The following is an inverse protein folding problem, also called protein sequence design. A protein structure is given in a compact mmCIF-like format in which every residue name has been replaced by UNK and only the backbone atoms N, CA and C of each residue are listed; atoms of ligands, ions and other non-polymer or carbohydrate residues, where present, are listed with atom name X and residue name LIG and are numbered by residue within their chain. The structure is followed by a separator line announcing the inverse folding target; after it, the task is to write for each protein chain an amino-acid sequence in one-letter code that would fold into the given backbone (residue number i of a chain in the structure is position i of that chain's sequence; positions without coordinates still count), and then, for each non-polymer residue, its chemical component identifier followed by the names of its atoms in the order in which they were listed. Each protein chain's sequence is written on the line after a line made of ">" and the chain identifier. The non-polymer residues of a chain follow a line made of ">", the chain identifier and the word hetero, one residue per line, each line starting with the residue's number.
data_IF_199255707612
#
_entry.id   IF_199255707612
#
_cell.length_a   1.000
_cell.length_b   1.000
_cell.length_c   1.000
_cell.angle_alpha   90.00
_cell.angle_beta   90.00
_cell.angle_gamma   90.00
#
_symmetry.space_group_name_H-M   'P 1'
#
loop_
_entity.id
_entity.type
_entity.pdbx_description
1 polymer ?
#
# COMPACT_ATOMS: atom_id res chain seq x y z
N UNK A 1 -17.57 -47.11 3.99
CA UNK A 1 -16.13 -48.08 4.12
C UNK A 1 -15.08 -47.39 5.09
N UNK A 2 -15.10 -47.93 6.10
CA UNK A 2 -13.87 -47.66 7.27
C UNK A 2 -14.16 -46.21 8.01
N UNK A 3 -14.51 -46.06 8.72
CA UNK A 3 -14.94 -46.03 9.94
C UNK A 3 -13.72 -45.29 11.00
N UNK A 4 -14.01 -44.33 11.69
CA UNK A 4 -14.34 -44.62 12.51
C UNK A 4 -13.16 -44.84 14.10
N UNK A 5 -12.53 -44.28 14.35
CA UNK A 5 -11.46 -44.03 15.37
C UNK A 5 -10.88 -42.36 15.30
N UNK A 6 -10.42 -42.17 16.53
CA UNK A 6 -10.40 -41.90 18.14
C UNK A 6 -10.47 -40.41 18.97
N UNK A 7 -11.08 -40.19 19.48
CA UNK A 7 -10.56 -39.27 20.65
C UNK A 7 -10.01 -39.54 21.74
N UNK A 8 -9.72 -38.33 22.66
CA UNK A 8 -9.38 -38.35 23.81
C UNK A 8 -7.69 -38.80 24.46
N UNK A 9 -7.15 -37.22 25.16
CA UNK A 9 -6.16 -37.25 26.46
C UNK A 9 -6.46 -35.60 26.44
N UNK A 10 -6.82 -35.08 27.54
CA UNK A 10 -6.46 -34.88 29.23
C UNK A 10 -4.89 -34.40 29.44
N UNK A 11 -5.29 -32.94 30.03
CA UNK A 11 -5.36 -32.66 31.18
C UNK A 11 -4.37 -32.28 32.02
N UNK A 12 -3.75 -31.61 33.23
CA UNK A 12 -3.21 -31.27 34.07
C UNK A 12 -1.91 -30.17 34.39
N UNK A 13 -1.61 -29.30 34.91
CA UNK A 13 -2.03 -28.86 35.64
C UNK A 13 -1.11 -27.61 36.77
N UNK A 14 -1.72 -26.59 36.83
CA UNK A 14 -1.09 -25.53 38.17
C UNK A 14 0.38 -25.48 38.55
N UNK A 15 1.01 -24.09 38.27
CA UNK A 15 0.99 -23.38 39.63
C UNK A 15 1.09 -21.93 39.88
N UNK A 16 0.63 -20.97 40.45
CA UNK A 16 0.84 -20.11 41.15
C UNK A 16 1.73 -20.14 41.99
N UNK A 17 2.60 -18.71 42.44
CA UNK A 17 2.71 -17.79 43.75
C UNK A 17 3.21 -16.61 43.79
N UNK A 18 2.97 -15.66 44.80
CA UNK A 18 3.66 -14.71 44.42
C UNK A 18 4.21 -14.23 45.51
N UNK A 19 4.88 -12.86 46.04
CA UNK A 19 5.61 -12.29 46.70
C UNK A 19 6.19 -10.86 46.29
N UNK A 20 4.91 -9.81 47.41
CA UNK A 20 5.36 -9.51 48.83
C UNK A 20 7.09 -8.47 48.88
N UNK A 21 7.08 -7.55 48.94
CA UNK A 21 6.50 -6.56 49.78
C UNK A 21 7.49 -4.73 49.93
N UNK A 22 6.49 -4.18 50.37
CA UNK A 22 7.05 -2.69 51.13
C UNK A 22 8.07 -2.67 51.62
N UNK A 23 8.82 -1.61 51.29
CA UNK A 23 8.99 -0.77 52.60
C UNK A 23 9.05 0.45 52.80
N UNK A 24 8.68 1.29 53.44
CA UNK A 24 8.33 2.80 53.92
C UNK A 24 10.18 3.16 54.86
N UNK A 25 10.39 4.45 54.56
CA UNK A 25 10.73 5.35 55.94
C UNK A 25 11.42 6.65 55.15
N UNK A 26 11.00 7.59 54.96
CA UNK A 26 10.29 8.38 56.38
C UNK A 26 11.47 9.04 57.09
N UNK A 27 11.94 9.94 57.08
CA UNK A 27 12.35 10.56 58.51
C UNK A 27 12.39 12.26 58.18
N UNK A 28 11.17 13.08 58.39
CA UNK A 28 11.54 13.97 60.16
C UNK A 28 12.37 14.96 59.89
N UNK A 29 12.66 16.12 59.41
CA UNK A 29 12.28 17.28 59.96
C UNK A 29 13.33 18.20 60.30
N UNK A 30 13.85 19.27 60.29
CA UNK A 30 13.76 20.01 61.16
C UNK A 30 14.17 21.73 60.37
N UNK A 31 13.59 22.39 60.51
CA UNK A 31 13.66 24.08 60.21
C UNK A 31 14.57 24.78 61.14
N UNK A 32 14.91 26.04 60.96
CA UNK A 32 15.65 26.74 61.45
C UNK A 32 16.26 28.10 60.90
N UNK A 33 15.95 29.11 60.94
CA UNK A 33 15.99 30.91 60.02
C UNK A 33 17.65 31.34 60.40
N UNK A 34 18.04 32.03 59.06
CA UNK A 34 18.01 33.08 58.92
C UNK A 34 19.11 34.04 58.44
N UNK A 35 18.63 34.94 58.03
CA UNK A 35 19.42 36.17 57.78
C UNK A 35 20.73 36.63 56.59
N UNK A 36 20.12 37.29 55.49
CA UNK A 36 20.45 38.17 54.33
C UNK A 36 21.49 38.59 54.31
N UNK A 37 21.92 38.16 52.73
CA UNK A 37 22.71 39.38 52.22
C UNK A 37 22.87 39.85 50.97
N UNK A 38 22.49 40.90 50.37
CA UNK A 38 22.02 40.88 49.04
C UNK A 38 23.00 40.70 48.00
N UNK A 39 23.32 39.93 47.27
CA UNK A 39 24.13 40.67 45.98
C UNK A 39 23.26 40.35 45.01
N UNK A 40 23.40 41.18 43.69
CA UNK A 40 23.17 41.36 42.60
C UNK A 40 23.85 40.44 41.53
N UNK A 41 23.37 39.40 40.88
CA UNK A 41 24.58 39.06 40.38
C UNK A 41 23.36 38.06 39.02
N UNK A 42 23.60 38.86 37.90
CA UNK A 42 22.76 38.91 36.70
C UNK A 42 22.98 37.65 36.17
N UNK A 43 22.38 36.57 36.07
CA UNK A 43 22.23 34.84 35.94
C UNK A 43 21.60 35.01 34.37
N UNK A 44 21.92 34.82 33.18
CA UNK A 44 21.66 34.81 32.03
C UNK A 44 21.49 33.51 32.02
N UNK A 45 19.77 33.10 32.22
CA UNK A 45 19.26 31.56 31.91
C UNK A 45 20.09 31.28 30.47
N UNK A 46 20.57 30.65 30.29
CA UNK A 46 21.10 29.68 28.89
C UNK A 46 19.52 28.56 29.21
N UNK A 47 19.07 28.68 28.73
CA UNK A 47 17.58 27.35 28.27
C UNK A 47 18.39 26.59 27.71
N UNK A 48 19.02 25.72 27.97
CA UNK A 48 19.33 24.45 27.21
C UNK A 48 18.61 23.63 26.06
N UNK A 49 18.30 24.54 25.28
CA UNK A 49 17.39 23.64 24.02
C UNK A 49 18.01 22.64 23.55
N UNK A 50 17.74 20.98 24.56
CA UNK A 50 17.94 20.04 23.47
C UNK A 50 17.18 20.32 21.87
N UNK A 51 17.73 19.82 21.18
CA UNK A 51 17.17 19.93 19.68
C UNK A 51 16.32 18.80 19.98
N UNK A 52 15.25 19.17 19.80
CA UNK A 52 14.06 17.81 19.76
C UNK A 52 14.36 17.54 18.10
N UNK A 53 15.12 16.17 17.63
CA UNK A 53 15.24 16.00 16.80
C UNK A 53 13.67 15.62 15.98
N UNK A 54 12.29 16.52 15.58
CA UNK A 54 11.45 16.04 14.63
C UNK A 54 12.25 15.03 13.23
N UNK A 55 11.96 13.82 13.03
CA UNK A 55 11.95 13.24 11.86
C UNK A 55 11.43 13.81 11.01
N UNK A 56 12.45 14.32 10.07
CA UNK A 56 12.34 14.97 8.90
C UNK A 56 11.78 13.89 7.78
N UNK A 57 10.40 14.51 7.65
CA UNK A 57 9.73 13.61 6.54
C UNK A 57 10.26 13.90 5.21
N UNK A 58 11.55 13.33 5.24
CA UNK A 58 11.84 12.37 3.93
C UNK A 58 11.21 12.54 2.75
N UNK A 59 11.25 13.78 1.98
CA UNK A 59 10.56 13.22 0.53
C UNK A 59 10.70 11.53 0.08
N UNK A 60 10.49 10.79 -0.34
CA UNK A 60 9.99 9.45 -0.87
C UNK A 60 11.23 9.36 -2.03
N UNK A 61 11.81 8.84 -2.25
CA UNK A 61 13.29 8.69 -3.08
C UNK A 61 12.56 7.63 -4.09
N UNK A 62 12.28 6.58 -3.63
CA UNK A 62 11.86 4.92 -4.80
C UNK A 62 10.15 5.12 -4.89
N UNK A 63 9.60 5.05 -6.14
CA UNK A 63 8.27 5.08 -5.99
C UNK A 63 7.97 3.58 -6.81
N UNK A 64 7.02 2.81 -6.11
CA UNK A 64 6.81 1.12 -6.89
C UNK A 64 4.83 1.36 -7.33
N UNK A 65 4.67 1.87 -8.63
CA UNK A 65 3.87 1.82 -9.34
C UNK A 65 3.23 0.39 -9.71
N UNK A 66 2.14 0.01 -8.76
CA UNK A 66 1.88 -1.37 -8.15
C UNK A 66 0.67 -1.06 -9.50
N UNK A 67 1.03 -1.85 -10.86
CA UNK A 67 -0.30 -1.95 -11.90
C UNK A 67 -0.60 -3.16 -12.25
N UNK A 68 -2.61 -3.30 -11.94
CA UNK A 68 -3.62 -3.91 -11.84
C UNK A 68 -4.83 -3.32 -12.69
N UNK A 69 -5.21 -4.12 -13.53
CA UNK A 69 -6.89 -3.70 -13.76
C UNK A 69 -7.65 -2.70 -12.69
N UNK A 70 -7.29 -3.26 -11.68
CA UNK A 70 -8.44 -2.50 -10.52
C UNK A 70 -9.76 -3.25 -10.77
N UNK A 71 -10.65 -2.65 -10.24
CA UNK A 71 -12.02 -3.46 -10.21
C UNK A 71 -12.83 -2.10 -9.58
N UNK A 72 -14.67 -2.32 -9.52
CA UNK A 72 -15.45 -1.28 -8.99
C UNK A 72 -15.33 -1.59 -7.26
N UNK A 73 -15.38 -0.12 -7.13
CA UNK A 73 -15.44 -0.51 -6.01
C UNK A 73 -17.10 -0.47 -4.80
N UNK A 74 -17.62 0.01 -6.05
CA UNK A 74 -19.29 0.03 -5.42
C UNK A 74 -19.70 -0.40 -6.94
N UNK A 75 -21.45 -0.94 -6.80
CA UNK A 75 -21.96 -1.78 -8.23
C UNK A 75 -22.15 -0.37 -8.70
N UNK A 76 -22.14 1.19 -8.35
CA UNK A 76 -22.02 2.58 -9.19
C UNK A 76 -21.11 2.80 -10.20
N UNK A 77 -19.59 2.16 -9.71
CA UNK A 77 -18.63 2.20 -10.41
C UNK A 77 -18.40 1.36 -11.40
N UNK A 78 -19.43 0.13 -11.99
CA UNK A 78 -19.37 -0.79 -12.65
C UNK A 78 -19.84 -0.24 -14.18
N UNK A 79 -20.33 0.66 -14.47
CA UNK A 79 -20.21 1.41 -15.84
C UNK A 79 -19.42 2.00 -16.46
N UNK A 80 -18.59 2.58 -15.64
CA UNK A 80 -17.37 3.43 -15.91
C UNK A 80 -16.24 2.72 -15.76
N UNK A 81 -15.91 1.52 -14.83
CA UNK A 81 -15.05 0.12 -14.98
C UNK A 81 -15.20 -0.53 -16.69
N UNK A 82 -16.14 -0.64 -17.27
CA UNK A 82 -16.56 -1.20 -18.15
C UNK A 82 -16.37 -0.29 -19.25
N UNK A 83 -16.92 0.84 -19.19
CA UNK A 83 -16.51 1.57 -20.14
C UNK A 83 -14.67 2.18 -20.48
N UNK A 84 -14.25 1.91 -19.71
CA UNK A 84 -12.69 2.54 -19.96
C UNK A 84 -11.86 0.82 -20.08
N UNK A 85 -13.00 -0.31 -19.83
CA UNK A 85 -12.50 -1.54 -20.42
C UNK A 85 -12.60 -1.73 -21.78
N UNK A 86 -14.06 -1.40 -22.51
CA UNK A 86 -14.20 -1.24 -23.98
C UNK A 86 -13.61 -0.38 -24.55
N UNK A 87 -13.25 0.74 -24.24
CA UNK A 87 -12.20 2.01 -24.88
C UNK A 87 -10.98 1.32 -25.06
N UNK A 88 -10.43 0.48 -24.75
CA UNK A 88 -9.09 -0.01 -24.32
C UNK A 88 -8.74 -0.99 -25.66
N UNK A 89 -7.74 -0.37 -26.90
CA UNK A 89 -7.48 -0.46 -28.10
C UNK A 89 -6.17 -1.68 -27.34
N UNK A 90 -5.45 -1.69 -26.35
CA UNK A 90 -4.16 -2.88 -25.87
C UNK A 90 -5.07 -3.90 -25.36
N UNK A 91 -6.46 -4.18 -25.17
CA UNK A 91 -7.15 -5.08 -24.37
C UNK A 91 -7.91 -6.03 -25.91
N UNK A 92 -8.74 -4.89 -26.73
CA UNK A 92 -9.56 -5.33 -27.81
C UNK A 92 -9.67 -4.10 -28.62
N UNK A 93 -9.44 -4.55 -30.06
CA UNK A 93 -9.76 -3.84 -31.48
C UNK A 93 -11.37 -3.67 -31.81
N UNK A 94 -12.48 -2.88 -31.86
CA UNK A 94 -13.68 -3.00 -31.95
C UNK A 94 -13.86 -2.04 -33.16
N UNK A 95 -14.68 -2.09 -34.41
CA UNK A 95 -15.28 -1.23 -35.32
C UNK A 95 -15.95 -0.02 -34.28
N UNK A 96 -15.62 1.25 -34.66
CA UNK A 96 -16.08 2.35 -33.92
C UNK A 96 -15.91 2.44 -33.01
N UNK A 97 -15.10 1.97 -32.49
CA UNK A 97 -14.96 1.66 -30.71
C UNK A 97 -15.40 2.75 -29.51
N UNK A 98 -15.14 4.05 -30.07
CA UNK A 98 -15.20 5.38 -29.50
C UNK A 98 -17.28 5.17 -29.10
N UNK A 99 -18.04 4.75 -30.45
CA UNK A 99 -19.66 4.73 -30.28
C UNK A 99 -19.74 3.47 -29.60
N UNK A 100 -19.29 2.06 -30.09
CA UNK A 100 -19.42 1.06 -29.46
C UNK A 100 -19.24 0.70 -27.80
N UNK A 101 -17.92 1.34 -27.13
CA UNK A 101 -17.79 1.25 -26.02
C UNK A 101 -18.87 0.93 -25.09
N UNK A 102 -19.08 2.56 -25.30
CA UNK A 102 -20.35 3.31 -24.68
C UNK A 102 -21.37 2.13 -24.82
N UNK A 103 -21.83 1.89 -25.26
CA UNK A 103 -23.37 1.26 -25.85
C UNK A 103 -23.37 -0.24 -25.20
N UNK A 104 -22.43 -0.17 -25.75
CA UNK A 104 -21.70 -2.22 -25.04
C UNK A 104 -21.54 -2.28 -23.49
N UNK A 105 -21.09 -0.89 -22.34
CA UNK A 105 -20.77 -0.85 -21.55
C UNK A 105 -22.10 -0.48 -20.93
N UNK A 106 -22.65 0.47 -21.27
CA UNK A 106 -24.71 0.23 -20.71
C UNK A 106 -25.41 -0.87 -20.33
N UNK A 107 -25.22 -1.49 -21.69
CA UNK A 107 -25.93 -2.79 -21.98
C UNK A 107 -25.44 -4.20 -21.05
N UNK A 108 -24.35 -3.72 -20.66
CA UNK A 108 -23.41 -4.98 -19.98
C UNK A 108 -23.84 -4.62 -18.57
N UNK A 109 -23.60 -3.35 -18.21
CA UNK A 109 -23.68 -2.77 -16.91
C UNK A 109 -24.36 -3.59 -16.03
N UNK A 110 -26.00 -3.85 -16.08
CA UNK A 110 -26.84 -4.56 -14.98
C UNK A 110 -26.32 -6.08 -14.44
N UNK A 111 -26.23 -6.29 -15.84
CA UNK A 111 -25.64 -8.01 -15.36
C UNK A 111 -24.37 -8.30 -14.40
N UNK A 112 -23.40 -7.28 -15.16
CA UNK A 112 -22.08 -6.94 -14.21
C UNK A 112 -22.54 -6.69 -12.47
N UNK A 113 -23.33 -5.69 -12.10
CA UNK A 113 -23.60 -5.48 -10.96
C UNK A 113 -24.14 -6.23 -10.54
N UNK A 114 -25.24 -7.54 -10.85
CA UNK A 114 -25.41 -8.61 -10.35
C UNK A 114 -24.26 -9.15 -9.74
N UNK A 115 -23.74 -9.59 -10.50
CA UNK A 115 -21.81 -10.29 -10.26
C UNK A 115 -21.30 -9.79 -9.05
N UNK A 116 -21.12 -8.33 -9.45
CA UNK A 116 -20.28 -7.52 -8.23
C UNK A 116 -21.43 -7.96 -6.23
N UNK A 117 -22.80 -8.14 -6.72
CA UNK A 117 -23.48 -8.21 -5.65
C UNK A 117 -23.53 -9.35 -4.96
N UNK A 118 -23.42 -10.16 -5.90
CA UNK A 118 -23.38 -11.96 -5.15
C UNK A 118 -22.68 -11.81 -4.44
N UNK A 119 -21.09 -11.33 -4.67
CA UNK A 119 -19.72 -11.18 -4.11
C UNK A 119 -19.51 -10.55 -2.33
N UNK A 120 -20.57 -9.80 -2.68
CA UNK A 120 -20.42 -8.25 -1.57
C UNK A 120 -20.81 -6.90 -1.74
N UNK A 121 -20.98 -6.96 -3.08
CA UNK A 121 -21.46 -5.13 -3.56
C UNK A 121 -20.03 -4.36 -4.50
N UNK A 122 -19.07 -5.39 -4.68
CA UNK A 122 -18.05 -4.61 -5.06
C UNK A 122 -16.80 -5.47 -5.10
N UNK A 123 -15.29 -4.82 -5.80
CA UNK A 123 -13.84 -5.63 -6.01
C UNK A 123 -13.51 -5.50 -4.37
N UNK A 124 -13.04 -6.58 -3.67
CA UNK A 124 -12.00 -6.03 -2.41
C UNK A 124 -10.51 -5.52 -3.09
N UNK A 125 -10.11 -5.09 -4.63
CA UNK A 125 -9.09 -5.28 -5.05
C UNK A 125 -7.95 -4.05 -4.70
N UNK A 126 -8.85 -2.71 -4.11
CA UNK A 126 -8.00 -2.14 -4.02
C UNK A 126 -7.42 -1.87 -2.31
N UNK A 127 -8.04 -2.10 -1.56
CA UNK A 127 -7.99 -2.53 0.08
C UNK A 127 -6.70 -3.54 -0.26
N UNK A 128 -6.97 -4.68 -0.93
CA UNK A 128 -6.04 -5.45 -1.18
C UNK A 128 -4.58 -5.36 -1.73
N UNK A 129 -3.94 -4.74 -2.28
CA UNK A 129 -3.30 -4.31 -2.54
C UNK A 129 -2.34 -3.01 -2.14
N UNK A 130 -3.77 -1.99 -1.13
CA UNK A 130 -3.11 -0.83 -0.24
C UNK A 130 -2.38 -2.15 0.56
N UNK A 131 -3.00 -2.70 1.48
CA UNK A 131 -2.38 -3.52 2.34
C UNK A 131 -1.58 -4.10 2.31
N UNK A 132 -1.11 -4.64 0.83
CA UNK A 132 0.35 -5.54 0.46
C UNK A 132 1.27 -4.48 -0.22
N UNK A 133 0.76 -3.30 -0.14
CA UNK A 133 1.73 -2.19 -0.74
C UNK A 133 2.20 -1.34 0.34
N UNK A 134 1.48 -1.54 1.56
CA UNK A 134 2.09 -1.18 2.92
C UNK A 134 3.05 -2.12 3.54
N UNK A 135 2.72 -3.21 3.44
CA UNK A 135 3.76 -4.41 3.98
C UNK A 135 4.95 -4.83 3.07
N UNK A 136 5.15 -4.32 1.64
CA UNK A 136 5.98 -4.16 0.94
C UNK A 136 7.07 -2.75 1.45
N UNK A 137 6.65 -1.99 1.42
CA UNK A 137 7.12 -0.32 1.89
C UNK A 137 7.95 -0.92 3.13
N UNK A 138 6.93 -0.92 4.13
CA UNK A 138 7.67 -1.45 5.38
C UNK A 138 8.82 -2.36 4.98
N UNK A 139 8.95 -3.45 4.77
CA UNK A 139 10.17 -4.30 4.56
C UNK A 139 11.21 -3.58 3.06
N UNK A 140 10.88 -2.65 2.62
CA UNK A 140 12.09 -2.63 1.33
C UNK A 140 12.72 -1.56 1.94
N UNK A 141 12.09 -0.54 3.32
CA UNK A 141 12.82 1.04 3.72
C UNK A 141 13.74 0.04 4.78
N UNK A 142 13.64 -1.20 5.61
CA UNK A 142 14.61 -2.21 6.28
C UNK A 142 15.86 -3.27 4.82
N UNK A 143 15.30 -3.28 3.85
CA UNK A 143 15.95 -4.79 3.22
C UNK A 143 17.02 -3.34 1.76
N UNK A 144 16.25 -2.59 1.92
CA UNK A 144 17.60 -1.29 0.97
C UNK A 144 17.15 -0.32 1.38
N UNK A 145 18.07 0.45 2.66
CA UNK A 145 17.98 1.74 3.19
C UNK A 145 18.75 2.60 1.77
N UNK A 146 19.18 2.87 0.93
CA UNK A 146 20.24 3.13 0.06
C UNK A 146 19.11 3.79 -1.26
N UNK A 147 17.66 3.34 -0.85
CA UNK A 147 16.71 4.00 -1.92
C UNK A 147 15.38 3.79 -1.70
N UNK A 148 15.62 3.74 -0.17
CA UNK A 148 14.53 4.93 0.64
C UNK A 148 14.52 6.26 0.98
N UNK A 149 13.44 6.90 1.09
CA UNK A 149 11.70 6.47 1.48
C UNK A 149 11.41 5.68 0.65
N UNK A 150 11.05 4.47 0.63
CA UNK A 150 9.88 3.93 -0.02
C UNK A 150 8.45 4.47 -0.07
N UNK A 151 7.96 4.49 -1.32
CA UNK A 151 6.18 5.22 -0.94
C UNK A 151 5.68 3.99 -2.69
N UNK A 152 5.12 3.21 -2.23
CA UNK A 152 4.03 2.80 -3.01
C UNK A 152 2.55 3.55 -3.89
N UNK A 153 2.41 3.19 -5.25
CA UNK A 153 1.45 4.01 -5.84
C UNK A 153 0.29 2.93 -6.28
N UNK A 154 -1.09 2.83 -6.36
CA UNK A 154 -2.22 2.36 -7.25
C UNK A 154 -2.08 2.79 -7.87
N UNK A 155 -2.01 1.88 -9.46
CA UNK A 155 -2.04 2.43 -10.38
C UNK A 155 -3.20 1.14 -11.38
N UNK A 156 -4.49 1.83 -11.33
CA UNK A 156 -5.06 1.08 -11.69
C UNK A 156 -5.29 1.70 -13.35
N UNK A 157 -5.75 0.27 -14.01
CA UNK A 157 -5.88 0.77 -15.40
C UNK A 157 -7.64 1.28 -16.03
N UNK A 158 -8.41 0.74 -15.25
CA UNK A 158 -9.59 0.99 -15.49
C UNK A 158 -10.58 1.59 -14.37
N UNK A 159 -10.07 1.99 -12.89
CA UNK A 159 -10.68 2.64 -12.25
C UNK A 159 -9.52 3.38 -11.12
N UNK A 160 -10.12 4.17 -10.76
CA UNK A 160 -9.53 5.03 -9.70
C UNK A 160 -9.00 4.41 -8.70
N UNK A 161 -7.62 4.78 -7.98
CA UNK A 161 -6.80 5.58 -8.78
C UNK A 161 -6.11 5.10 -10.36
N UNK A 162 -6.36 6.17 -10.59
CA UNK A 162 -6.11 5.37 -12.59
C UNK A 162 -4.57 5.34 -12.34
N UNK A 163 -3.92 4.51 -13.48
CA UNK A 163 -2.62 4.62 -13.74
C UNK A 163 -1.74 6.34 -14.40
N UNK A 164 -2.46 6.96 -14.84
CA UNK A 164 -2.47 8.42 -15.15
C UNK A 164 -2.23 9.59 -13.84
N UNK A 165 -3.31 9.23 -12.98
CA UNK A 165 -2.94 9.90 -11.99
C UNK A 165 -1.55 9.57 -10.73
N UNK A 166 -1.69 8.20 -10.77
CA UNK A 166 -0.60 7.76 -10.15
C UNK A 166 0.68 8.42 -11.00
N UNK A 167 1.03 8.30 -12.04
CA UNK A 167 2.01 8.38 -12.31
C UNK A 167 2.16 10.55 -11.86
N UNK A 168 0.67 11.52 -12.09
CA UNK A 168 1.17 12.83 -12.52
C UNK A 168 1.22 12.85 -10.16
N UNK A 169 1.01 12.09 -9.33
CA UNK A 169 1.18 12.13 -8.00
C UNK A 169 3.08 11.48 -7.87
N UNK A 170 3.28 10.92 -8.34
CA UNK A 170 4.95 10.41 -8.12
C UNK A 170 5.68 11.66 -9.06
N UNK A 171 5.03 12.24 -10.19
CA UNK A 171 6.13 13.62 -10.82
C UNK A 171 5.79 14.27 -9.67
N UNK A 172 4.66 14.72 -8.98
CA UNK A 172 4.52 15.92 -7.86
C UNK A 172 5.26 15.43 -6.91
N UNK A 173 6.03 14.73 -6.50
CA UNK A 173 6.19 13.80 -4.86
C UNK A 173 7.67 13.90 -5.46
N UNK A 174 8.10 14.31 -6.70
CA UNK A 174 9.40 14.37 -7.21
C UNK A 174 10.74 12.85 -6.90
N UNK A 175 10.47 11.98 -7.45
CA UNK A 175 10.58 11.17 -7.01
C UNK A 175 11.95 10.57 -8.10
N UNK A 176 13.32 10.12 -7.07
CA UNK A 176 14.37 9.70 -8.18
C UNK A 176 14.64 8.63 -8.92
N UNK A 177 13.83 7.51 -8.83
CA UNK A 177 13.30 6.43 -9.20
C UNK A 177 11.99 6.12 -9.38
N UNK A 178 11.46 5.03 -10.27
CA UNK A 178 9.97 5.04 -10.72
C UNK A 178 10.31 2.82 -11.17
N UNK A 179 9.72 2.48 -10.31
CA UNK A 179 8.79 0.90 -10.86
C UNK A 179 7.85 0.72 -11.27
N UNK A 180 7.54 0.52 -12.29
CA UNK A 180 6.60 -0.01 -12.67
C UNK A 180 6.67 -1.60 -12.28
N UNK A 181 5.71 -1.94 -11.71
CA UNK A 181 5.21 -3.52 -11.33
C UNK A 181 4.21 -4.01 -10.99
N UNK A 182 3.82 -5.21 -12.17
CA UNK A 182 3.04 -5.57 -12.62
C UNK A 182 2.41 -6.31 -11.60
N UNK A 183 1.25 -6.26 -10.94
CA UNK A 183 0.56 -7.19 -9.91
C UNK A 183 -0.23 -8.56 -10.73
N UNK A 184 0.83 -8.78 -11.46
CA UNK A 184 0.22 -10.23 -12.68
C UNK A 184 1.17 -10.85 -12.90
N UNK A 185 1.54 -12.26 -12.10
CA UNK A 185 3.00 -12.98 -12.03
C UNK A 185 3.22 -13.24 -13.65
N UNK A 186 1.92 -13.75 -14.47
CA UNK A 186 2.39 -13.90 -15.94
C UNK A 186 1.60 -12.47 -16.89
N UNK A 187 2.61 -12.33 -17.43
CA UNK A 187 2.58 -11.19 -18.68
C UNK A 187 1.80 -12.25 -19.86
N UNK A 188 0.83 -10.59 -20.23
CA UNK A 188 -0.37 -10.66 -21.18
C UNK A 188 0.04 -9.30 -21.47
N UNK A 189 -0.09 -9.73 -23.05
CA UNK A 189 -0.47 -7.91 -23.41
C UNK A 189 -1.61 -7.43 -23.83
N UNK A 190 -2.74 -8.11 -22.83
CA UNK A 190 -3.69 -7.79 -22.77
C UNK A 190 -4.20 -7.20 -20.99
N UNK A 191 -2.84 -7.54 -20.13
CA UNK A 191 -2.83 -7.06 -18.95
C UNK A 191 -1.80 -6.36 -18.14
N UNK A 192 -0.35 -7.02 -18.34
CA UNK A 192 1.05 -5.79 -18.11
C UNK A 192 1.22 -5.19 -19.33
N UNK A 193 0.91 -5.82 -20.78
CA UNK A 193 1.15 -4.98 -21.82
C UNK A 193 0.03 -3.84 -21.88
N UNK A 194 -1.01 -3.57 -21.79
CA UNK A 194 -1.94 -2.49 -21.45
C UNK A 194 -1.55 -1.63 -20.59
N UNK A 195 -0.75 -2.09 -19.64
CA UNK A 195 -0.52 -1.13 -18.34
C UNK A 195 0.54 -0.49 -18.85
N UNK A 196 1.43 -0.97 -18.88
CA UNK A 196 2.74 -0.20 -19.46
C UNK A 196 2.55 0.46 -20.92
N UNK A 197 1.69 0.34 -21.90
CA UNK A 197 1.19 1.14 -23.23
C UNK A 197 0.67 2.46 -21.98
N UNK A 198 -0.13 2.18 -21.33
CA UNK A 198 -0.58 3.27 -20.57
C UNK A 198 0.20 4.52 -19.92
N UNK A 199 1.23 3.79 -19.57
CA UNK A 199 2.52 4.78 -18.79
C UNK A 199 3.36 5.54 -19.94
N UNK A 200 3.72 4.71 -21.06
CA UNK A 200 3.53 5.50 -22.53
C UNK A 200 3.55 6.34 -22.98
N UNK A 201 1.71 6.25 -22.81
CA UNK A 201 0.79 7.16 -23.85
C UNK A 201 0.69 8.36 -22.36
N UNK A 202 0.87 7.63 -21.25
CA UNK A 202 0.89 9.27 -20.46
C UNK A 202 1.91 10.20 -21.39
N UNK A 203 3.20 9.96 -21.03
CA UNK A 203 4.10 10.90 -21.42
C UNK A 203 4.07 11.35 -22.84
N UNK A 204 3.53 10.27 -23.61
CA UNK A 204 3.55 11.04 -25.06
C UNK A 204 2.34 12.26 -25.04
N UNK A 205 0.76 12.03 -24.05
CA UNK A 205 0.17 12.74 -24.61
C UNK A 205 0.11 14.11 -24.05
N UNK A 206 1.24 13.98 -22.50
CA UNK A 206 1.60 15.13 -22.35
C UNK A 206 2.73 16.20 -22.69
N UNK A 207 3.24 15.51 -23.47
CA UNK A 207 4.19 16.23 -24.26
C UNK A 207 6.02 16.02 -23.54
N UNK A 208 5.60 15.44 -22.67
CA UNK A 208 7.35 16.17 -21.48
C UNK A 208 7.41 14.38 -21.11
N UNK A 209 8.98 14.53 -21.32
CA UNK A 209 9.83 13.52 -20.78
C UNK A 209 9.86 13.14 -19.24
N UNK A 210 9.87 11.70 -18.54
CA UNK A 210 9.24 11.60 -17.31
C UNK A 210 10.86 12.37 -16.53
N UNK A 211 10.75 12.68 -15.04
CA UNK A 211 11.68 13.51 -14.06
C UNK A 211 11.81 12.53 -13.32
N UNK A 212 11.97 11.32 -13.20
CA UNK A 212 12.48 10.32 -12.64
C UNK A 212 12.58 9.45 -13.48
N UNK A 213 13.74 7.98 -13.08
CA UNK A 213 14.55 6.94 -13.41
C UNK A 213 13.04 5.88 -13.44
N UNK A 214 12.77 5.87 -15.06
CA UNK A 214 11.65 4.20 -15.04
C UNK A 214 12.49 3.26 -15.38
N UNK A 215 11.77 2.37 -14.34
CA UNK A 215 12.15 0.58 -14.53
C UNK A 215 11.17 -0.30 -14.63
N UNK A 216 10.97 -1.56 -14.60
CA UNK A 216 9.28 -2.43 -15.02
C UNK A 216 9.70 -3.38 -14.40
N UNK A 217 9.21 -4.49 -13.52
CA UNK A 217 9.22 -6.01 -13.33
C UNK A 217 8.21 -6.13 -13.86
N UNK A 218 7.71 -6.70 -15.25
CA UNK A 218 6.99 -6.96 -16.02
C UNK A 218 6.37 -8.38 -15.90
N UNK A 219 7.37 -9.08 -15.46
CA UNK A 219 6.64 -10.80 -15.26
C UNK A 219 7.72 -11.55 -14.20
N UNK A 220 6.71 -12.15 -12.82
CA UNK A 220 7.51 -12.64 -12.00
C UNK A 220 6.77 -14.00 -11.93
N UNK A 221 6.77 -15.02 -12.71
CA UNK A 221 5.64 -16.31 -12.76
C UNK A 221 5.83 -17.54 -11.42
N UNK A 222 7.42 -17.40 -11.66
CA UNK A 222 8.32 -18.61 -10.74
C UNK A 222 8.69 -18.20 -9.35
N UNK A 223 8.48 -17.26 -9.18
CA UNK A 223 8.76 -16.43 -7.76
C UNK A 223 8.50 -16.97 -7.02
N UNK A 224 9.49 -17.73 -5.88
CA UNK A 224 10.03 -18.64 -5.15
C UNK A 224 8.82 -18.78 -3.65
N UNK A 225 8.86 -17.20 -3.36
CA UNK A 225 8.08 -16.94 -2.58
C UNK A 225 6.19 -17.01 -2.88
N UNK A 226 6.03 -16.80 -4.06
CA UNK A 226 4.69 -16.95 -5.21
C UNK A 226 4.41 -18.57 -5.01
N UNK A 227 5.29 -18.78 -5.21
CA UNK A 227 5.17 -20.51 -5.66
C UNK A 227 4.73 -21.05 -4.18
N UNK A 228 5.47 -20.92 -3.28
CA UNK A 228 5.08 -21.19 -1.33
C UNK A 228 3.58 -20.75 -1.33
N UNK A 229 3.28 -19.42 -1.21
CA UNK A 229 1.89 -19.39 -0.62
C UNK A 229 1.44 -20.10 -1.49
N UNK A 230 1.32 -20.07 -2.58
CA UNK A 230 -0.06 -21.04 -3.91
C UNK A 230 0.04 -22.07 -3.37
N UNK A 231 1.40 -22.70 -2.98
CA UNK A 231 1.45 -24.49 -2.23
C UNK A 231 0.45 -24.41 -1.14
N UNK A 232 0.86 -23.38 -0.18
CA UNK A 232 0.50 -23.29 1.75
C UNK A 232 -1.56 -22.66 1.24
N UNK A 233 -1.88 -22.54 0.05
CA UNK A 233 -3.62 -22.70 -0.35
C UNK A 233 -3.74 -23.53 -0.57
N UNK A 234 -2.99 -24.83 -1.22
CA UNK A 234 -3.84 -25.89 -2.05
C UNK A 234 -4.32 -26.56 -0.82
N UNK A 235 -5.16 -27.34 -0.93
CA UNK A 235 -6.20 -28.08 0.09
C UNK A 235 -5.52 -29.65 0.06
#
# INVERSE_FOLDING_TARGET
>A
MAAALRAAAALLRDRLVPGSSRVQQQWRCQSGAAAAATATETARQVKSTKPQVHPEKRKPKTGILMLNMGGPETLGDVHDFLLRLFLDRDLMTLPLQNKLAPIIAKRRTPRIQEQYRRIGGGSPIKMWTSKQGEGMVKLLDKMSPHTAPHKYYIGFRYVHPLTEEAIEEMERDGLERAIAFTQYPQYSCSTTGSSLNAIYRYYNGVGKKPTMKWSTIDRWPTHPLLIQVSQALSP
#
